data_IF_612649989025
#
_entry.id   IF_612649989025
#
_cell.length_a   1.000
_cell.length_b   1.000
_cell.length_c   1.000
_cell.angle_alpha   90.00
_cell.angle_beta   90.00
_cell.angle_gamma   90.00
#
_symmetry.space_group_name_H-M   'P 1'
#
loop_
_entity.id
_entity.type
_entity.pdbx_description
1 polymer ?
#
# COMPACT_ATOMS: atom_id res chain seq x y z
N UNK A 1 -40.76 -31.58 56.06
CA UNK A 1 -41.76 -31.02 56.88
C UNK A 1 -40.92 -29.59 57.48
N UNK A 2 -41.73 -28.56 57.47
CA UNK A 2 -41.28 -27.68 58.69
C UNK A 2 -40.06 -27.30 59.42
N UNK A 3 -39.32 -26.41 60.03
CA UNK A 3 -39.07 -25.39 59.70
C UNK A 3 -37.67 -24.82 60.30
N UNK A 4 -37.10 -23.50 60.36
CA UNK A 4 -36.67 -22.40 61.04
C UNK A 4 -35.44 -21.67 60.50
N UNK A 5 -35.44 -20.48 61.00
CA UNK A 5 -35.06 -19.11 60.43
C UNK A 5 -34.15 -18.18 60.67
N UNK A 6 -33.44 -17.45 60.21
CA UNK A 6 -32.94 -15.97 60.58
C UNK A 6 -31.46 -16.17 61.17
N UNK A 7 -30.18 -15.62 60.98
CA UNK A 7 -29.95 -13.89 61.43
C UNK A 7 -28.94 -13.59 60.54
N UNK A 8 -28.70 -12.34 59.82
CA UNK A 8 -28.03 -11.71 59.76
C UNK A 8 -26.47 -12.06 59.69
N UNK A 9 -25.98 -10.97 58.40
CA UNK A 9 -24.61 -10.77 58.09
C UNK A 9 -24.77 -8.60 57.95
N UNK A 10 -23.48 -8.74 58.69
CA UNK A 10 -23.27 -7.51 58.58
C UNK A 10 -21.74 -7.18 58.31
N UNK A 11 -21.72 -6.66 57.66
CA UNK A 11 -20.61 -5.46 56.55
C UNK A 11 -19.03 -6.11 56.63
N UNK A 12 -17.86 -6.18 56.33
CA UNK A 12 -16.90 -5.19 55.55
C UNK A 12 -15.83 -5.17 54.45
N UNK A 13 -16.24 -4.73 53.47
CA UNK A 13 -15.35 -3.76 52.46
C UNK A 13 -14.27 -4.90 51.99
N UNK A 14 -13.81 -4.74 50.98
CA UNK A 14 -12.91 -4.58 49.97
C UNK A 14 -13.39 -3.84 48.74
N UNK A 15 -12.87 -3.44 47.97
CA UNK A 15 -13.42 -1.95 46.91
C UNK A 15 -13.14 -2.81 45.46
N UNK A 16 -13.72 -3.13 44.87
CA UNK A 16 -13.38 -3.37 43.47
C UNK A 16 -13.30 -2.12 42.79
N UNK A 17 -12.55 -1.40 41.87
CA UNK A 17 -12.77 -0.57 41.12
C UNK A 17 -13.28 -1.34 39.43
N UNK A 18 -14.54 -1.00 39.44
CA UNK A 18 -15.12 -0.97 38.31
C UNK A 18 -14.72 0.48 37.49
N UNK A 19 -13.95 0.43 36.49
CA UNK A 19 -13.88 1.12 35.50
C UNK A 19 -15.66 1.65 34.64
N UNK A 20 -15.95 2.38 35.18
CA UNK A 20 -17.45 3.25 34.26
C UNK A 20 -16.64 4.08 33.49
N UNK A 21 -17.43 3.54 32.07
CA UNK A 21 -17.17 4.31 30.85
C UNK A 21 -18.48 5.55 30.75
N UNK A 22 -17.97 6.70 30.66
CA UNK A 22 -18.91 7.68 31.16
C UNK A 22 -19.39 8.34 29.65
N UNK A 23 -20.81 8.21 29.11
CA UNK A 23 -20.63 8.61 27.59
C UNK A 23 -21.19 10.28 27.55
N UNK A 24 -19.82 10.33 26.78
CA UNK A 24 -19.97 12.01 26.52
C UNK A 24 -21.34 12.40 25.94
N UNK A 25 -22.54 12.66 26.40
CA UNK A 25 -23.36 13.32 25.31
C UNK A 25 -23.42 14.86 25.40
N UNK A 26 -22.18 15.17 24.92
CA UNK A 26 -22.12 16.81 24.79
C UNK A 26 -22.24 17.42 23.28
N UNK A 27 -23.25 18.23 23.21
CA UNK A 27 -23.22 18.84 22.10
C UNK A 27 -23.08 20.24 22.48
N UNK A 28 -21.52 20.18 22.12
CA UNK A 28 -20.65 21.76 22.09
C UNK A 28 -20.41 21.63 20.26
N UNK A 29 -21.08 22.57 19.74
CA UNK A 29 -21.64 22.78 18.55
C UNK A 29 -20.14 23.85 18.65
N UNK A 30 -19.08 23.00 17.57
CA UNK A 30 -18.12 24.09 17.07
C UNK A 30 -18.47 25.07 16.19
N UNK A 31 -18.15 25.95 16.07
CA UNK A 31 -18.01 27.11 15.19
C UNK A 31 -17.78 27.01 14.01
N UNK A 32 -18.65 26.34 12.98
CA UNK A 32 -18.18 26.12 11.77
C UNK A 32 -17.35 27.18 11.00
N UNK A 33 -16.27 27.03 11.12
CA UNK A 33 -15.27 28.15 10.49
C UNK A 33 -15.30 27.44 8.63
N UNK A 34 -15.91 28.18 8.57
CA UNK A 34 -15.98 28.38 6.39
C UNK A 34 -14.76 28.17 6.36
N UNK A 35 -14.46 27.06 5.47
CA UNK A 35 -13.83 27.11 4.18
C UNK A 35 -12.05 28.03 5.11
N UNK A 36 -11.64 27.52 5.42
CA UNK A 36 -9.84 27.34 5.54
C UNK A 36 -9.55 26.19 4.86
N UNK A 37 -9.52 26.54 3.60
CA UNK A 37 -9.00 25.48 2.33
C UNK A 37 -7.64 25.73 2.84
N UNK A 38 -6.77 24.38 3.19
CA UNK A 38 -5.41 24.21 2.99
C UNK A 38 -4.91 24.34 1.94
N UNK A 39 -4.00 25.91 1.49
CA UNK A 39 -4.20 25.38 -0.13
C UNK A 39 -3.03 24.07 -0.08
N UNK A 40 -3.18 22.90 -0.50
CA UNK A 40 -2.00 21.97 -0.45
C UNK A 40 -1.53 22.81 -1.55
N UNK A 41 0.05 22.75 -1.43
CA UNK A 41 1.17 23.23 -1.77
C UNK A 41 1.05 22.97 -3.69
N UNK A 42 0.75 23.94 -4.46
CA UNK A 42 0.33 23.75 -5.89
C UNK A 42 1.66 22.82 -6.63
N UNK A 43 2.95 22.74 -6.19
CA UNK A 43 4.07 22.45 -6.32
C UNK A 43 4.08 20.68 -5.94
N UNK A 44 3.47 20.22 -5.25
CA UNK A 44 3.18 18.66 -5.44
C UNK A 44 2.22 18.35 -6.37
N UNK A 45 1.44 19.12 -7.11
CA UNK A 45 0.50 19.09 -8.34
C UNK A 45 1.64 18.75 -9.82
N UNK A 46 2.74 19.18 -8.90
CA UNK A 46 3.36 19.74 -10.82
C UNK A 46 3.93 18.30 -11.78
N UNK A 47 3.48 18.91 -12.95
CA UNK A 47 2.99 17.55 -14.30
C UNK A 47 5.48 17.54 -14.56
N UNK A 48 6.22 18.32 -13.54
CA UNK A 48 7.08 18.14 -14.22
C UNK A 48 7.60 16.69 -14.51
N UNK A 49 8.36 16.38 -16.14
CA UNK A 49 8.99 15.52 -16.27
C UNK A 49 10.14 15.04 -15.50
N UNK A 50 10.01 13.79 -14.58
CA UNK A 50 11.01 13.62 -13.49
C UNK A 50 12.20 13.80 -14.40
N UNK A 51 13.13 13.68 -13.28
CA UNK A 51 14.94 14.47 -13.66
C UNK A 51 15.67 13.80 -12.78
N UNK A 52 16.21 13.11 -12.98
CA UNK A 52 17.81 12.57 -11.79
C UNK A 52 18.32 13.32 -11.42
N UNK A 53 18.92 13.44 -10.05
CA UNK A 53 19.81 14.85 -9.38
C UNK A 53 21.05 14.19 -8.69
N UNK A 54 22.03 14.87 -8.45
CA UNK A 54 23.26 14.83 -7.63
C UNK A 54 23.15 15.35 -6.76
N UNK A 55 23.02 15.25 -5.29
CA UNK A 55 22.41 15.79 -4.09
C UNK A 55 24.03 16.29 -3.49
N UNK A 56 24.36 17.28 -3.37
CA UNK A 56 25.19 17.60 -2.22
C UNK A 56 24.84 18.44 -0.81
N UNK A 57 25.90 17.64 -0.06
CA UNK A 57 25.02 18.03 1.49
C UNK A 57 25.29 19.63 1.82
N UNK A 58 24.55 20.62 1.90
CA UNK A 58 24.71 21.88 2.58
C UNK A 58 24.78 22.27 3.73
N UNK A 59 24.85 21.42 4.98
CA UNK A 59 24.75 21.57 5.99
C UNK A 59 25.10 20.77 6.91
N UNK A 60 25.65 20.44 8.14
CA UNK A 60 25.51 19.25 8.75
C UNK A 60 26.88 18.30 8.65
N UNK A 61 26.66 17.02 9.12
CA UNK A 61 27.63 15.60 8.72
C UNK A 61 26.70 14.95 8.01
N UNK A 62 27.21 14.34 7.03
CA UNK A 62 26.63 12.97 6.92
C UNK A 62 26.94 11.64 7.86
N UNK A 63 26.13 10.78 8.15
CA UNK A 63 26.94 9.76 8.74
C UNK A 63 27.71 8.72 8.13
N UNK A 64 28.79 8.39 8.17
CA UNK A 64 30.00 7.71 7.21
C UNK A 64 29.19 6.57 7.29
N UNK A 65 28.84 5.54 8.70
CA UNK A 65 28.07 4.73 8.48
C UNK A 65 26.50 4.24 8.00
N UNK A 66 26.16 5.42 7.44
CA UNK A 66 24.51 5.39 7.03
C UNK A 66 24.78 4.53 5.36
N UNK A 67 24.83 3.60 5.00
CA UNK A 67 24.33 3.14 3.58
C UNK A 67 23.13 2.48 3.28
N UNK A 68 22.92 2.21 1.91
CA UNK A 68 21.75 1.84 1.58
C UNK A 68 21.23 2.96 0.59
N UNK A 69 19.93 2.38 0.91
CA UNK A 69 18.77 3.60 -0.35
C UNK A 69 17.77 4.23 0.63
N UNK A 70 17.06 5.35 0.80
CA UNK A 70 15.91 5.37 0.99
C UNK A 70 14.78 5.36 -0.49
N UNK A 71 14.12 4.61 -0.30
CA UNK A 71 12.98 3.99 -1.40
C UNK A 71 11.73 4.91 -1.12
N UNK A 72 11.18 5.88 -1.69
CA UNK A 72 9.76 6.17 -1.65
C UNK A 72 9.16 6.19 -3.12
N UNK A 73 7.61 6.21 -2.69
CA UNK A 73 6.00 5.54 -4.08
C UNK A 73 5.57 6.93 -4.11
N UNK A 74 5.40 7.75 -5.26
CA UNK A 74 3.86 7.92 -5.02
C UNK A 74 3.46 8.09 -6.38
N UNK A 75 1.95 8.47 -6.47
CA UNK A 75 1.49 8.76 -7.69
C UNK A 75 1.92 9.94 -9.00
N UNK A 76 2.61 9.85 -9.78
CA UNK A 76 2.41 10.94 -10.54
C UNK A 76 1.25 12.01 -11.46
N UNK A 77 1.69 13.06 -10.99
CA UNK A 77 0.67 13.95 -11.44
C UNK A 77 0.23 14.69 -12.78
N UNK A 78 1.26 14.24 -13.83
CA UNK A 78 0.72 13.97 -15.28
C UNK A 78 0.37 13.10 -15.58
N UNK A 79 -0.54 11.88 -14.78
CA UNK A 79 -1.33 11.12 -14.75
C UNK A 79 -2.31 11.11 -13.83
N UNK A 80 -2.74 11.90 -13.02
CA UNK A 80 -3.95 12.35 -12.53
C UNK A 80 -5.29 12.83 -13.09
N UNK A 81 -6.18 11.76 -13.34
CA UNK A 81 -7.59 11.93 -13.53
C UNK A 81 -8.05 12.04 -12.64
N UNK A 82 -9.05 12.36 -12.60
CA UNK A 82 -10.45 12.59 -11.74
C UNK A 82 -10.90 11.50 -11.84
N UNK A 83 -11.54 10.91 -10.41
CA UNK A 83 -11.80 11.90 -9.22
C UNK A 83 -10.82 12.18 -8.42
N UNK A 84 -9.62 11.59 -7.92
CA UNK A 84 -9.00 11.37 -7.04
C UNK A 84 -7.49 10.83 -7.41
N UNK A 85 -6.08 11.75 -6.97
CA UNK A 85 -5.05 11.40 -7.35
C UNK A 85 -4.03 10.20 -6.94
N UNK A 86 -4.82 9.45 -6.07
CA UNK A 86 -4.37 8.32 -6.17
C UNK A 86 -4.82 7.47 -7.18
N UNK A 87 -4.99 7.26 -8.16
CA UNK A 87 -5.16 6.90 -9.04
C UNK A 87 -4.17 6.94 -10.11
N UNK A 88 -2.79 7.70 -10.26
CA UNK A 88 -1.92 8.10 -11.13
C UNK A 88 -1.17 7.33 -10.52
N UNK A 89 -0.54 7.02 -11.76
CA UNK A 89 0.23 5.61 -12.69
C UNK A 89 1.95 5.88 -11.47
N UNK A 90 2.10 5.36 -10.94
CA UNK A 90 3.09 5.18 -9.43
C UNK A 90 4.37 5.73 -10.46
N UNK A 91 5.17 6.36 -9.23
CA UNK A 91 6.65 6.66 -9.39
C UNK A 91 7.64 6.45 -8.53
N UNK A 92 8.40 5.53 -8.71
CA UNK A 92 9.69 5.05 -7.24
C UNK A 92 10.25 6.47 -7.58
N UNK A 93 11.41 6.79 -6.17
CA UNK A 93 11.95 7.57 -6.15
C UNK A 93 13.03 6.82 -5.18
N UNK A 94 13.85 6.83 -5.26
CA UNK A 94 15.68 6.27 -5.00
C UNK A 94 16.68 7.58 -3.87
N UNK A 95 16.71 7.41 -3.04
CA UNK A 95 18.02 8.15 -2.52
C UNK A 95 19.15 7.65 -2.18
N UNK A 96 19.99 7.33 -2.54
CA UNK A 96 21.35 6.94 -2.23
C UNK A 96 21.80 7.18 -0.92
N UNK A 97 22.21 6.59 0.13
CA UNK A 97 22.53 7.17 1.59
C UNK A 97 24.17 6.55 1.53
N UNK A 98 24.96 6.36 0.09
CA UNK A 98 26.20 6.22 0.16
C UNK A 98 26.49 7.15 -0.97
N UNK A 99 27.03 7.80 -0.85
CA UNK A 99 28.12 9.39 -2.15
C UNK A 99 28.98 8.54 -2.98
N UNK A 100 28.63 9.13 -4.31
CA UNK A 100 29.51 8.13 -5.69
C UNK A 100 28.60 6.97 -6.04
N UNK A 101 27.60 6.85 -5.32
CA UNK A 101 26.92 5.57 -5.94
C UNK A 101 26.05 5.84 -7.03
N UNK A 102 25.57 4.72 -7.83
CA UNK A 102 24.89 4.72 -8.66
C UNK A 102 24.98 5.95 -9.84
N UNK A 103 25.75 6.13 -10.40
CA UNK A 103 26.08 6.91 -11.55
C UNK A 103 26.41 8.04 -11.00
N UNK A 104 26.38 8.97 -9.61
CA UNK A 104 26.44 10.15 -8.89
C UNK A 104 27.84 9.95 -9.07
N UNK A 105 28.79 11.38 -9.05
CA UNK A 105 30.18 12.15 -8.50
C UNK A 105 30.08 11.28 -6.82
N UNK A 106 32.10 11.17 -6.91
CA UNK A 106 32.09 10.70 -5.59
C UNK A 106 31.99 11.48 -3.80
N UNK A 107 31.25 12.94 -4.32
CA UNK A 107 30.74 13.50 -3.02
C UNK A 107 29.73 13.99 -3.03
N UNK A 108 28.51 13.01 -4.08
CA UNK A 108 27.31 13.80 -4.37
C UNK A 108 26.39 12.28 -3.96
N UNK A 109 25.25 12.49 -3.37
CA UNK A 109 24.10 11.34 -3.56
C UNK A 109 23.13 10.98 -4.46
N UNK A 110 22.80 9.92 -4.98
CA UNK A 110 22.29 9.68 -5.92
C UNK A 110 20.59 10.34 -5.66
N UNK A 111 20.20 11.05 -6.19
CA UNK A 111 18.31 11.13 -6.50
C UNK A 111 18.31 10.48 -8.02
N UNK A 112 17.54 9.03 -7.79
CA UNK A 112 16.79 8.75 -8.89
C UNK A 112 15.58 8.01 -8.76
N UNK A 113 14.98 8.80 -10.21
CA UNK A 113 13.42 8.74 -10.47
C UNK A 113 12.79 8.22 -11.74
N UNK A 114 12.02 6.97 -11.51
CA UNK A 114 11.21 6.48 -12.88
C UNK A 114 9.73 6.85 -12.36
N UNK A 115 8.71 6.89 -13.38
CA UNK A 115 7.66 6.45 -13.48
C UNK A 115 7.55 4.83 -13.66
N UNK A 116 6.76 4.25 -12.93
CA UNK A 116 6.66 2.93 -13.37
C UNK A 116 6.21 2.19 -14.74
N UNK A 117 7.18 2.03 -15.56
CA UNK A 117 6.59 2.18 -16.63
C UNK A 117 5.91 0.28 -17.41
N UNK A 118 4.98 0.17 -16.46
CA UNK A 118 4.22 -1.53 -17.06
C UNK A 118 3.43 -1.35 -17.99
N UNK A 119 3.23 -2.36 -18.54
CA UNK A 119 2.21 -2.47 -19.54
C UNK A 119 0.37 -1.87 -19.80
N UNK A 120 0.29 -1.51 -18.72
CA UNK A 120 -0.97 -1.03 -18.26
C UNK A 120 -0.45 1.00 -18.30
N UNK A 121 0.60 1.58 -17.84
CA UNK A 121 1.29 2.41 -18.42
C UNK A 121 1.24 3.02 -19.79
N UNK A 122 1.93 1.98 -19.99
CA UNK A 122 2.22 1.97 -21.73
C UNK A 122 1.04 2.15 -22.81
N UNK A 123 0.23 1.32 -22.60
CA UNK A 123 -0.96 1.11 -23.11
C UNK A 123 -1.39 2.55 -22.56
N UNK A 124 -1.65 2.96 -21.53
CA UNK A 124 -2.21 3.74 -21.68
C UNK A 124 -1.53 5.81 -22.09
N UNK A 125 -0.41 5.42 -22.48
CA UNK A 125 0.51 6.59 -23.08
C UNK A 125 0.21 6.31 -24.37
N UNK A 126 -0.37 5.34 -24.88
CA UNK A 126 -0.17 4.97 -26.46
C UNK A 126 -1.57 5.01 -27.03
N UNK A 127 -2.88 4.95 -26.09
CA UNK A 127 -4.26 5.48 -26.02
C UNK A 127 -5.44 5.61 -24.93
N UNK A 128 -4.99 7.13 -24.70
CA UNK A 128 -5.16 7.59 -23.39
C UNK A 128 -6.58 8.09 -23.40
N UNK A 129 -7.36 7.83 -25.11
CA UNK A 129 -8.30 8.25 -25.57
C UNK A 129 -9.60 7.04 -24.89
N UNK A 130 -8.95 5.92 -24.90
CA UNK A 130 -9.71 4.62 -24.19
C UNK A 130 -9.87 4.58 -22.71
N UNK A 131 -8.86 5.31 -21.99
CA UNK A 131 -9.03 5.42 -20.96
C UNK A 131 -9.99 5.93 -19.92
N UNK A 132 -10.56 5.72 -18.78
CA UNK A 132 -11.22 6.68 -18.35
C UNK A 132 -11.19 6.27 -16.51
N UNK A 133 -11.13 7.62 -16.02
CA UNK A 133 -10.96 7.26 -14.15
C UNK A 133 -12.35 7.15 -13.46
N UNK A 134 -12.80 6.22 -12.57
CA UNK A 134 -13.30 5.62 -12.06
C UNK A 134 -13.14 6.35 -10.69
N UNK A 135 -14.11 5.68 -9.43
CA UNK A 135 -14.18 5.22 -8.26
C UNK A 135 -12.83 4.57 -7.89
N UNK A 136 -12.49 3.49 -8.48
CA UNK A 136 -11.84 2.40 -8.28
C UNK A 136 -10.63 2.27 -8.57
N UNK A 137 -10.39 3.39 -9.80
CA UNK A 137 -9.08 3.56 -10.49
C UNK A 137 -9.37 3.57 -11.93
N UNK A 138 -8.35 3.65 -12.82
CA UNK A 138 -8.22 3.77 -14.09
C UNK A 138 -9.25 2.58 -15.17
N UNK A 139 -9.80 3.06 -15.76
CA UNK A 139 -10.35 1.52 -16.49
C UNK A 139 -10.73 1.75 -18.34
N UNK A 140 -10.16 0.34 -19.07
CA UNK A 140 -10.40 0.61 -20.67
C UNK A 140 -10.63 -0.96 -20.75
N UNK A 141 -11.01 -0.43 -22.31
CA UNK A 141 -11.37 -1.64 -23.03
C UNK A 141 -10.12 -3.36 -22.58
N UNK A 142 -9.35 -3.10 -22.40
CA UNK A 142 -8.14 -3.72 -21.77
C UNK A 142 -8.38 -4.69 -20.49
N UNK A 143 -9.05 -3.68 -19.55
CA UNK A 143 -9.55 -4.02 -18.16
C UNK A 143 -8.79 -2.89 -17.21
N UNK A 144 -8.23 -2.97 -16.37
CA UNK A 144 -8.27 -2.08 -15.14
C UNK A 144 -6.64 -1.52 -15.30
N UNK A 145 -6.20 -0.25 -15.13
CA UNK A 145 -4.42 -0.34 -14.69
C UNK A 145 -4.34 -0.39 -13.02
N UNK A 146 -3.06 -1.16 -13.57
CA UNK A 146 -2.42 -1.64 -12.38
C UNK A 146 -1.63 -0.07 -11.82
N UNK A 147 -1.63 0.55 -10.97
CA UNK A 147 -1.11 1.82 -10.94
C UNK A 147 0.22 1.69 -10.08
N UNK A 148 0.57 0.94 -9.16
CA UNK A 148 1.47 0.27 -8.15
C UNK A 148 2.69 1.80 -7.69
N UNK A 149 1.91 2.43 -7.00
CA UNK A 149 1.91 3.61 -6.71
C UNK A 149 2.14 4.07 -5.14
N UNK A 150 1.67 2.92 -4.56
CA UNK A 150 1.60 3.46 -2.78
C UNK A 150 2.65 3.00 -2.16
N UNK A 151 3.32 1.55 -2.44
CA UNK A 151 4.57 1.26 -1.57
C UNK A 151 5.54 0.74 -2.13
N UNK A 152 6.87 1.03 -2.06
CA UNK A 152 7.62 0.21 -1.93
C UNK A 152 8.06 -0.83 -1.14
N UNK A 153 8.43 -2.11 -1.95
CA UNK A 153 8.77 -3.26 -0.68
C UNK A 153 10.22 -4.05 -1.28
N UNK A 154 11.41 -3.38 -0.73
CA UNK A 154 12.29 -4.49 -1.17
C UNK A 154 12.33 -5.94 -0.46
N UNK A 155 13.03 -6.60 -1.01
CA UNK A 155 12.99 -7.93 -0.72
C UNK A 155 14.88 -8.43 -1.19
N UNK A 156 15.55 -8.72 -0.25
CA UNK A 156 16.87 -8.99 -0.77
C UNK A 156 17.44 -8.16 -1.71
N UNK A 157 17.94 -8.60 -3.04
CA UNK A 157 18.58 -7.95 -3.84
C UNK A 157 17.38 -7.46 -4.97
N UNK A 158 15.62 -7.37 -4.51
CA UNK A 158 14.82 -7.52 -5.58
C UNK A 158 14.43 -6.21 -4.50
N UNK A 159 12.89 -5.55 -5.43
CA UNK A 159 12.28 -4.46 -5.12
C UNK A 159 10.93 -4.53 -5.86
N UNK A 160 9.61 -4.68 -5.36
CA UNK A 160 8.31 -4.25 -5.79
C UNK A 160 8.06 -2.73 -5.42
N UNK A 161 6.46 -2.78 -6.56
CA UNK A 161 6.00 -1.61 -6.08
C UNK A 161 4.69 -2.23 -6.38
N UNK A 162 3.87 -1.43 -5.52
CA UNK A 162 2.38 -2.01 -4.39
C UNK A 162 1.49 -1.09 -4.88
N UNK A 163 0.19 -1.55 -4.86
CA UNK A 163 -1.29 -1.01 -5.22
C UNK A 163 -2.48 -1.56 -4.39
N UNK A 164 -3.56 -0.80 -3.90
CA UNK A 164 -4.45 -2.35 -3.69
C UNK A 164 -5.26 -3.15 -4.18
N UNK A 165 -5.09 -2.41 -5.45
CA UNK A 165 -6.05 -2.64 -6.24
C UNK A 165 -5.16 -4.08 -7.46
N UNK A 166 -3.80 -4.27 -7.65
CA UNK A 166 -3.31 -4.93 -8.67
C UNK A 166 -2.30 -5.61 -8.12
N UNK A 167 -1.64 -6.66 -8.74
CA UNK A 167 -0.11 -7.36 -8.92
C UNK A 167 0.81 -6.79 -8.42
N UNK A 168 1.59 -6.97 -7.29
CA UNK A 168 3.00 -6.34 -6.83
C UNK A 168 3.57 -6.54 -8.56
N UNK A 169 4.21 -4.88 -8.26
CA UNK A 169 5.18 -4.92 -9.77
C UNK A 169 6.79 -5.45 -9.05
N UNK A 170 7.52 -6.06 -9.72
CA UNK A 170 9.03 -5.64 -9.86
C UNK A 170 9.67 -5.23 -10.87
N UNK A 171 10.31 -4.00 -10.02
CA UNK A 171 11.17 -3.55 -10.41
C UNK A 171 12.94 -3.52 -10.69
N UNK A 172 13.49 -3.21 -11.14
CA UNK A 172 15.02 -3.40 -11.40
C UNK A 172 15.37 -2.08 -10.51
N UNK A 173 16.46 -2.54 -9.06
CA UNK A 173 16.76 -1.97 -8.18
C UNK A 173 17.48 -0.52 -8.51
N UNK A 174 18.08 -0.54 -9.82
CA UNK A 174 19.24 -0.03 -10.23
C UNK A 174 18.66 0.52 -11.08
N UNK A 175 18.52 0.50 -12.09
CA UNK A 175 17.46 1.11 -12.71
C UNK A 175 16.15 1.85 -13.18
N UNK A 176 15.73 0.94 -11.59
CA UNK A 176 13.64 1.53 -10.99
C UNK A 176 12.89 1.11 -13.04
N UNK A 177 13.50 0.37 -13.59
CA UNK A 177 12.90 -0.26 -14.96
C UNK A 177 12.26 -1.62 -14.64
N UNK A 178 10.57 -1.64 -14.78
CA UNK A 178 9.96 -2.67 -14.87
C UNK A 178 10.61 -3.81 -15.08
N UNK A 179 10.38 -5.20 -14.44
CA UNK A 179 10.88 -6.21 -14.76
C UNK A 179 9.33 -7.51 -14.77
N UNK A 180 8.46 -6.90 -14.48
CA UNK A 180 7.51 -8.07 -13.98
C UNK A 180 6.14 -7.69 -13.01
N UNK A 181 5.47 -8.44 -13.58
CA UNK A 181 4.08 -8.27 -12.31
C UNK A 181 4.67 -9.77 -11.26
N UNK A 182 4.03 -9.69 -10.20
CA UNK A 182 4.11 -10.59 -9.17
C UNK A 182 3.20 -11.77 -9.76
N UNK A 183 3.59 -12.86 -9.98
CA UNK A 183 3.30 -14.92 -10.55
C UNK A 183 2.62 -14.48 -11.53
N UNK A 184 2.30 -15.06 -12.28
CA UNK A 184 1.24 -15.45 -13.28
C UNK A 184 -0.07 -15.00 -13.66
N UNK A 185 -0.70 -14.12 -14.42
CA UNK A 185 -2.59 -13.75 -14.02
C UNK A 185 -3.15 -15.05 -13.40
N UNK A 186 -3.00 -16.74 -14.17
CA UNK A 186 -3.82 -17.25 -13.71
C UNK A 186 -3.32 -18.05 -12.39
N UNK A 187 -2.70 -17.20 -11.69
CA UNK A 187 -2.70 -17.90 -10.39
C UNK A 187 -3.32 -16.80 -9.51
N UNK A 188 -4.09 -15.53 -9.67
CA UNK A 188 -4.35 -14.58 -8.80
C UNK A 188 -6.13 -15.17 -9.60
N UNK A 189 -7.29 -14.48 -8.46
CA UNK A 189 -8.29 -14.53 -8.79
C UNK A 189 -8.56 -13.13 -9.00
N UNK A 190 -8.75 -12.74 -10.08
CA UNK A 190 -9.62 -11.03 -11.04
C UNK A 190 -11.36 -11.11 -10.58
N UNK A 191 -11.06 -9.85 -10.17
CA UNK A 191 -12.31 -9.13 -9.94
C UNK A 191 -13.43 -8.97 -11.72
N UNK A 192 -13.65 -9.79 -12.60
CA UNK A 192 -14.48 -9.36 -13.33
C UNK A 192 -15.64 -9.12 -12.85
N UNK A 193 -15.86 -7.13 -13.34
CA UNK A 193 -16.62 -6.80 -13.20
C UNK A 193 -17.29 -6.26 -14.51
N UNK A 194 -16.41 -6.23 -15.09
CA UNK A 194 -16.59 -5.97 -17.02
C UNK A 194 -15.40 -6.76 -17.69
N UNK A 195 -15.55 -6.87 -18.72
CA UNK A 195 -14.17 -7.56 -19.91
C UNK A 195 -12.83 -7.04 -19.52
N UNK A 196 -12.35 -8.18 -19.35
CA UNK A 196 -10.77 -7.71 -18.90
C UNK A 196 -9.84 -8.17 -19.46
N UNK A 197 -9.37 -8.79 -20.75
CA UNK A 197 -8.72 -9.60 -21.77
C UNK A 197 -7.41 -9.45 -21.30
N UNK A 198 -6.71 -8.36 -20.83
CA UNK A 198 -5.54 -7.96 -20.88
C UNK A 198 -5.27 -7.82 -19.43
N UNK A 199 -5.60 -6.54 -18.90
CA UNK A 199 -5.53 -5.89 -17.35
C UNK A 199 -6.63 -6.37 -16.45
N UNK A 200 -5.71 -7.61 -15.57
CA UNK A 200 -7.29 -8.09 -14.44
C UNK A 200 -7.05 -6.98 -13.52
N UNK A 201 -8.48 -7.38 -12.81
CA UNK A 201 -8.58 -6.16 -11.53
C UNK A 201 -8.52 -7.05 -10.33
N UNK A 202 -7.00 -7.05 -9.82
CA UNK A 202 -6.99 -7.97 -8.62
C UNK A 202 -6.78 -7.22 -7.12
N UNK A 203 -7.64 -7.73 -6.91
CA UNK A 203 -8.14 -7.04 -5.17
C UNK A 203 -6.93 -7.17 -4.20
N UNK A 204 -5.79 -6.91 -4.02
CA UNK A 204 -4.58 -7.28 -2.87
C UNK A 204 -4.77 -5.91 -2.24
N UNK A 205 -3.23 -6.28 -1.53
CA UNK A 205 -2.78 -5.05 -0.42
C UNK A 205 -1.90 -4.23 -0.61
N UNK A 206 -1.62 -3.12 -1.06
CA UNK A 206 -1.15 -2.09 -0.79
C UNK A 206 0.27 -2.08 -0.18
N UNK A 207 0.40 -3.04 1.40
CA UNK A 207 1.21 -3.47 2.16
C UNK A 207 1.27 -4.49 2.41
N UNK A 208 1.53 -5.93 1.58
CA UNK A 208 2.35 -6.94 1.47
C UNK A 208 3.36 -6.96 2.60
N UNK A 209 3.90 -8.06 3.22
CA UNK A 209 5.12 -8.21 4.21
C UNK A 209 5.80 -9.34 3.39
N UNK A 210 7.16 -8.82 3.87
CA UNK A 210 8.12 -9.82 3.34
C UNK A 210 8.59 -10.61 4.72
N UNK A 211 8.50 -11.83 4.90
CA UNK A 211 8.51 -12.94 6.35
C UNK A 211 10.26 -13.58 6.15
N UNK A 212 11.07 -12.56 6.69
CA UNK A 212 12.73 -12.59 6.67
C UNK A 212 12.83 -14.40 7.07
N UNK A 213 12.19 -14.15 7.96
CA UNK A 213 12.74 -16.10 8.68
C UNK A 213 11.87 -17.50 7.77
N UNK A 214 11.01 -17.05 7.04
CA UNK A 214 10.80 -17.82 5.46
C UNK A 214 11.05 -17.37 4.49
N UNK A 215 11.61 -16.26 4.13
CA UNK A 215 11.88 -15.59 2.76
C UNK A 215 10.73 -15.93 2.27
N UNK A 216 9.73 -15.37 2.10
CA UNK A 216 8.82 -15.50 1.76
C UNK A 216 7.75 -13.86 1.37
N UNK A 217 7.03 -13.61 0.57
CA UNK A 217 6.07 -12.44 0.36
C UNK A 217 5.16 -13.27 1.04
N UNK A 218 4.08 -12.34 1.84
CA UNK A 218 2.71 -12.65 2.50
C UNK A 218 1.82 -11.38 2.00
N UNK A 219 0.67 -11.82 1.54
CA UNK A 219 -0.35 -10.52 0.63
C UNK A 219 -1.90 -11.64 0.58
N UNK A 220 -2.66 -10.99 0.24
CA UNK A 220 -3.83 -11.50 0.36
C UNK A 220 -4.63 -11.27 -1.44
N UNK A 221 -5.80 -12.09 -1.62
CA UNK A 221 -6.03 -11.63 -3.06
C UNK A 221 -7.71 -12.00 -2.17
N UNK A 222 -8.84 -10.82 -2.30
CA UNK A 222 -9.99 -10.62 -2.07
C UNK A 222 -10.92 -11.08 -3.47
N UNK A 223 -11.94 -11.82 -3.42
CA UNK A 223 -12.75 -12.11 -4.20
C UNK A 223 -14.10 -12.16 -3.95
N UNK A 224 -14.94 -11.88 -4.56
CA UNK A 224 -16.39 -11.45 -4.09
C UNK A 224 -16.31 -11.53 -2.58
N UNK A 225 -15.67 -10.79 -2.10
CA UNK A 225 -15.79 -10.54 -0.39
C UNK A 225 -15.29 -12.23 0.50
N UNK A 226 -14.90 -12.51 -0.24
CA UNK A 226 -13.96 -14.08 0.30
C UNK A 226 -12.10 -13.43 0.26
N UNK A 227 -11.95 -13.76 1.20
CA UNK A 227 -10.40 -13.40 2.03
C UNK A 227 -9.71 -15.02 1.34
N UNK A 228 -8.21 -14.43 0.92
CA UNK A 228 -7.52 -15.14 0.49
C UNK A 228 -6.31 -15.03 1.17
N UNK A 229 -5.22 -15.87 1.56
CA UNK A 229 -3.91 -15.64 2.09
C UNK A 229 -3.24 -15.87 0.52
N UNK A 230 -2.20 -15.09 -0.15
CA UNK A 230 -1.53 -15.43 -0.94
C UNK A 230 -0.01 -15.75 -0.03
N UNK A 231 0.87 -16.57 -0.22
CA UNK A 231 2.15 -16.55 -0.15
C UNK A 231 3.18 -17.09 -1.76
N UNK A 232 4.27 -16.48 -1.80
CA UNK A 232 5.40 -16.24 -2.85
C UNK A 232 6.86 -16.49 -1.73
N UNK A 233 6.97 -17.74 -2.40
CA UNK A 233 8.83 -17.47 -2.30
C UNK A 233 9.55 -16.71 -3.28
N UNK A 234 8.95 -15.99 -4.17
CA UNK A 234 9.92 -15.39 -5.05
C UNK A 234 10.09 -16.50 -6.52
N UNK A 235 9.96 -17.76 -6.64
CA UNK A 235 10.45 -18.31 -7.83
C UNK A 235 9.27 -19.80 -8.14
N UNK A 236 8.36 -19.65 -7.45
CA UNK A 236 7.77 -21.16 -7.80
C UNK A 236 6.13 -20.35 -7.63
N UNK A 237 5.47 -20.78 -8.35
CA UNK A 237 3.84 -20.44 -8.60
C UNK A 237 3.42 -20.27 -6.93
N UNK A 238 2.40 -19.03 -7.25
CA UNK A 238 1.73 -18.44 -5.88
C UNK A 238 1.10 -19.58 -5.33
N UNK A 239 1.20 -19.59 -4.11
CA UNK A 239 0.33 -20.34 -3.03
C UNK A 239 -0.99 -19.40 -2.92
N UNK A 240 -2.43 -20.09 -2.32
CA UNK A 240 -3.23 -19.36 -2.05
C UNK A 240 -4.30 -20.32 -1.45
N UNK A 241 -4.79 -20.09 -0.51
CA UNK A 241 -5.82 -20.36 0.49
C UNK A 241 -6.60 -19.60 1.07
N UNK A 242 -8.32 -19.90 0.96
CA UNK A 242 -9.09 -19.49 0.98
C UNK A 242 -9.23 -19.05 3.04
N UNK A 243 -10.01 -18.09 3.39
CA UNK A 243 -10.04 -18.09 5.12
C UNK A 243 -11.57 -18.43 5.28
N UNK A 244 -11.55 -19.86 5.71
CA UNK A 244 -13.19 -20.07 6.27
C UNK A 244 -13.41 -19.26 6.84
N UNK A 245 -14.79 -18.62 6.22
CA UNK A 245 -15.72 -17.25 7.27
C UNK A 245 -14.80 -15.89 7.17
N UNK A 246 -13.94 -15.98 6.57
CA UNK A 246 -12.95 -14.90 6.42
C UNK A 246 -13.78 -13.94 5.50
N UNK A 247 -14.72 -13.23 5.73
CA UNK A 247 -15.34 -11.87 4.46
C UNK A 247 -14.88 -10.23 4.86
N UNK A 248 -14.20 -9.98 3.67
CA UNK A 248 -13.89 -8.60 3.97
C UNK A 248 -14.68 -7.85 2.56
N UNK A 249 -16.18 -7.32 3.17
CA UNK A 249 -16.69 -6.39 1.73
C UNK A 249 -16.35 -5.17 1.16
N UNK A 250 -15.19 -5.17 1.77
CA UNK A 250 -14.39 -4.06 0.93
C UNK A 250 -12.78 -4.42 0.52
N UNK A 251 -11.89 -3.53 1.32
CA UNK A 251 -10.37 -3.68 1.09
C UNK A 251 -9.68 -3.96 2.31
N UNK A 252 -8.44 -4.74 2.29
CA UNK A 252 -7.20 -4.96 3.42
C UNK A 252 -6.33 -4.06 2.55
N UNK A 253 -6.20 -2.88 3.57
CA UNK A 253 -5.09 -2.21 2.81
C UNK A 253 -3.80 -2.34 3.02
N UNK A 254 -3.63 -3.43 4.35
CA UNK A 254 -2.11 -3.55 5.08
C UNK A 254 -2.45 -4.90 5.97
N UNK A 255 -1.67 -5.50 5.46
CA UNK A 255 -1.02 -6.89 6.52
C UNK A 255 0.24 -6.89 7.19
N UNK A 256 0.19 -7.82 8.39
CA UNK A 256 1.57 -7.62 9.05
C UNK A 256 1.63 -9.09 9.50
N UNK A 257 2.55 -9.40 10.17
CA UNK A 257 2.62 -10.69 11.09
C UNK A 257 3.89 -10.41 12.41
N UNK A 258 3.68 -11.64 12.84
CA UNK A 258 4.40 -12.22 14.02
C UNK A 258 4.94 -13.53 13.49
N UNK A 259 5.70 -14.00 14.34
CA UNK A 259 6.06 -15.65 14.09
C UNK A 259 4.95 -16.58 14.12
N UNK A 260 3.84 -16.27 14.65
CA UNK A 260 2.94 -17.94 14.56
C UNK A 260 1.59 -17.15 13.99
N UNK A 261 1.54 -15.74 13.45
CA UNK A 261 0.58 -15.02 13.08
C UNK A 261 0.55 -14.32 11.83
N UNK A 262 -0.11 -14.10 10.88
CA UNK A 262 -0.44 -12.96 10.20
C UNK A 262 -1.84 -12.78 10.45
N UNK A 263 -1.40 -11.12 10.58
CA UNK A 263 -2.47 -9.93 11.04
C UNK A 263 -3.09 -9.17 9.90
N UNK A 264 -4.20 -8.70 9.12
CA UNK A 264 -4.87 -8.53 8.29
C UNK A 264 -6.00 -7.14 9.02
N UNK A 265 -5.61 -6.26 8.31
CA UNK A 265 -6.09 -4.67 8.67
C UNK A 265 -7.40 -4.97 7.57
N UNK A 266 -8.90 -4.90 7.86
CA UNK A 266 -9.78 -4.32 7.02
C UNK A 266 -9.61 -2.90 7.05
N UNK A 267 -10.22 -2.26 5.97
CA UNK A 267 -10.50 -0.73 6.28
C UNK A 267 -11.58 -0.53 4.96
N UNK A 268 -12.20 0.15 5.72
CA UNK A 268 -13.31 1.18 5.42
C UNK A 268 -12.74 2.56 4.28
N UNK A 269 -13.07 2.29 2.81
CA UNK A 269 -13.09 3.12 1.94
C UNK A 269 -14.06 4.15 1.85
#
# INVERSE_FOLDING_TARGET
MHAYPQLASSEQTASQDQLQLIPIAGKHRLPILSGAHVPLPRSIFSQSTPQDHDLTLLSGIWPQDLTGELLLSAPHPSTFDNPHPFFGDGMTYRLSLEAGTHGAPQDSFAWRQRIIDSPSARLRTLRPDVFSATHMGVQSPFGMSNAANTAPLPWGDRLFTTWDVGRPIEIDPVTLGFLGEVGHRSEWKDFEIFDQPILPLVMSTAHPVIDPDRDVLWTVNIFWGELHVVRWDGVNPLQMWPITGGIIPQSVHTITQTRDWLIIGDCAF
#
